data_IF_809406998178
#
_entry.id   IF_809406998178
#
_cell.length_a   1.000
_cell.length_b   1.000
_cell.length_c   1.000
_cell.angle_alpha   90.00
_cell.angle_beta   90.00
_cell.angle_gamma   90.00
#
_symmetry.space_group_name_H-M   'P 1'
#
loop_
_entity.id
_entity.type
_entity.pdbx_description
1 polymer ?
#
# COMPACT_ATOMS: atom_id res chain seq x y z
N UNK A 1 -63.38 35.62 -43.22
CA UNK A 1 -62.30 35.34 -41.56
C UNK A 1 -62.93 34.58 -41.46
N UNK A 2 -62.12 33.49 -41.38
CA UNK A 2 -61.91 32.33 -40.34
C UNK A 2 -61.25 32.75 -39.10
N UNK A 3 -61.45 32.84 -37.43
CA UNK A 3 -60.94 32.60 -36.95
C UNK A 3 -60.62 31.28 -36.68
N UNK A 4 -59.40 31.04 -36.72
CA UNK A 4 -59.19 29.22 -35.88
C UNK A 4 -58.64 29.89 -34.19
N UNK A 5 -59.56 29.32 -33.92
CA UNK A 5 -59.38 29.28 -32.18
C UNK A 5 -58.44 28.27 -32.12
N UNK A 6 -57.15 28.78 -31.60
CA UNK A 6 -55.88 27.77 -31.11
C UNK A 6 -55.98 26.80 -29.55
N UNK A 7 -57.29 26.55 -29.94
CA UNK A 7 -57.15 25.69 -28.72
C UNK A 7 -56.91 23.86 -28.75
N UNK A 8 -55.57 23.91 -29.42
CA UNK A 8 -54.87 22.47 -29.43
C UNK A 8 -54.50 21.81 -28.13
N UNK A 9 -55.75 21.29 -27.23
CA UNK A 9 -54.99 20.37 -26.10
C UNK A 9 -53.90 19.57 -26.20
N UNK A 10 -52.96 19.54 -25.72
CA UNK A 10 -51.91 19.23 -26.40
C UNK A 10 -51.86 17.36 -26.33
N UNK A 11 -51.96 16.85 -27.58
CA UNK A 11 -51.81 15.38 -27.72
C UNK A 11 -51.38 14.93 -26.32
N UNK A 12 -52.30 13.66 -26.27
CA UNK A 12 -51.21 12.73 -25.07
C UNK A 12 -50.12 12.31 -25.31
N UNK A 13 -49.93 12.29 -26.66
CA UNK A 13 -48.49 11.71 -27.51
C UNK A 13 -47.92 12.83 -26.86
N UNK A 14 -48.09 14.42 -27.22
CA UNK A 14 -47.05 15.39 -26.96
C UNK A 14 -46.61 15.00 -25.65
N UNK A 15 -47.95 15.21 -24.76
CA UNK A 15 -47.34 15.11 -23.27
C UNK A 15 -46.62 13.97 -22.76
N UNK A 16 -46.62 12.53 -23.13
CA UNK A 16 -45.57 11.72 -23.08
C UNK A 16 -43.86 11.82 -23.46
N UNK A 17 -44.14 12.80 -24.72
CA UNK A 17 -42.51 13.07 -25.03
C UNK A 17 -42.46 14.22 -24.12
N UNK A 18 -42.79 14.98 -23.51
CA UNK A 18 -42.56 16.18 -22.68
C UNK A 18 -42.30 15.54 -21.28
N UNK A 19 -43.25 14.64 -20.69
CA UNK A 19 -42.71 14.26 -19.55
C UNK A 19 -41.53 13.50 -19.86
N UNK A 20 -40.99 12.57 -21.20
CA UNK A 20 -39.35 11.95 -20.84
C UNK A 20 -38.88 12.37 -21.18
N UNK A 21 -38.74 14.01 -21.97
CA UNK A 21 -37.57 14.97 -21.82
C UNK A 21 -37.26 15.69 -20.63
N UNK A 22 -38.12 15.67 -20.30
CA UNK A 22 -38.29 16.57 -18.96
C UNK A 22 -37.61 15.45 -17.76
N UNK A 23 -37.99 14.02 -17.97
CA UNK A 23 -37.21 13.04 -16.88
C UNK A 23 -35.61 12.46 -17.38
N UNK A 24 -35.56 13.11 -18.90
CA UNK A 24 -34.05 12.70 -18.89
C UNK A 24 -33.63 13.95 -18.47
N UNK A 25 -34.06 15.01 -18.89
CA UNK A 25 -33.33 16.61 -18.17
C UNK A 25 -32.78 16.28 -16.95
N UNK A 26 -34.04 16.11 -16.49
CA UNK A 26 -34.00 15.65 -14.93
C UNK A 26 -32.53 14.77 -14.17
N UNK A 27 -32.68 13.59 -14.87
CA UNK A 27 -31.70 12.75 -15.24
C UNK A 27 -30.32 12.99 -15.33
N UNK A 28 -30.80 13.92 -16.34
CA UNK A 28 -29.05 14.61 -16.64
C UNK A 28 -28.17 15.71 -15.49
N UNK A 29 -29.75 16.54 -15.24
CA UNK A 29 -29.32 17.27 -14.10
C UNK A 29 -29.01 17.09 -12.91
N UNK A 30 -29.59 15.46 -12.51
CA UNK A 30 -28.96 15.26 -11.21
C UNK A 30 -27.68 14.15 -11.47
N UNK A 31 -27.37 14.19 -12.23
CA UNK A 31 -25.92 13.31 -12.82
C UNK A 31 -24.81 15.01 -12.80
N UNK A 32 -25.08 15.82 -12.88
CA UNK A 32 -24.61 16.95 -13.11
C UNK A 32 -24.14 17.64 -11.76
N UNK A 33 -24.99 17.34 -10.55
CA UNK A 33 -25.18 18.11 -9.47
C UNK A 33 -24.32 18.00 -8.68
N UNK A 34 -23.41 16.86 -8.49
CA UNK A 34 -22.57 16.76 -7.13
C UNK A 34 -21.51 15.72 -8.08
N UNK A 35 -20.56 16.55 -8.95
CA UNK A 35 -19.16 15.84 -9.27
C UNK A 35 -18.62 15.96 -8.02
N UNK A 36 -18.44 14.76 -7.66
CA UNK A 36 -17.35 14.92 -6.04
C UNK A 36 -16.04 15.28 -6.66
N UNK A 37 -15.76 16.32 -5.60
CA UNK A 37 -14.05 16.79 -5.51
C UNK A 37 -13.03 15.59 -6.43
N UNK A 38 -12.37 16.44 -7.02
CA UNK A 38 -11.38 15.72 -7.82
C UNK A 38 -10.27 15.10 -6.73
N UNK A 39 -9.72 13.79 -6.81
CA UNK A 39 -9.06 13.24 -6.00
C UNK A 39 -7.25 13.58 -6.30
N UNK A 40 -7.33 14.33 -4.56
CA UNK A 40 -6.04 14.81 -4.81
C UNK A 40 -5.24 13.89 -3.84
N UNK A 41 -4.61 13.06 -4.85
CA UNK A 41 -3.17 12.00 -4.49
C UNK A 41 -2.20 12.72 -3.59
N UNK A 42 -1.87 12.89 -2.67
CA UNK A 42 -0.94 13.37 -1.56
C UNK A 42 0.33 12.95 -2.60
N UNK A 43 1.41 13.77 -2.24
CA UNK A 43 2.68 13.05 -2.95
C UNK A 43 3.33 13.01 -1.86
N UNK A 44 3.10 13.92 -0.29
CA UNK A 44 3.40 13.35 0.81
C UNK A 44 3.02 11.72 1.75
N UNK A 45 3.53 11.12 2.29
CA UNK A 45 3.56 9.82 2.58
C UNK A 45 2.36 9.66 3.71
N UNK A 46 2.68 10.47 4.56
CA UNK A 46 1.61 10.91 5.71
C UNK A 46 0.75 11.11 5.88
N UNK A 47 0.12 12.00 4.53
CA UNK A 47 -0.92 12.32 4.11
C UNK A 47 -1.30 11.26 3.25
N UNK A 48 -0.73 10.45 2.76
CA UNK A 48 -1.30 9.48 1.80
C UNK A 48 -1.96 8.16 2.74
N UNK A 49 -0.87 8.07 3.69
CA UNK A 49 -1.26 7.23 5.08
C UNK A 49 -2.76 7.30 5.34
N UNK A 50 -2.60 8.84 5.98
CA UNK A 50 -3.87 9.56 6.48
C UNK A 50 -4.84 9.06 5.88
N UNK A 51 -4.95 10.03 4.31
CA UNK A 51 -6.11 9.70 3.59
C UNK A 51 -6.59 8.76 3.15
N UNK A 52 -5.71 6.88 2.70
CA UNK A 52 -5.77 5.56 2.68
C UNK A 52 -7.08 5.47 3.74
N UNK A 53 -6.50 5.78 4.76
CA UNK A 53 -7.08 5.23 6.72
C UNK A 53 -8.54 6.30 6.29
N UNK A 54 -8.60 7.63 6.33
CA UNK A 54 -9.69 8.82 6.55
C UNK A 54 -11.02 7.76 5.23
N UNK A 55 -10.27 7.03 3.93
CA UNK A 55 -11.21 6.75 3.38
C UNK A 55 -11.86 5.23 3.47
N UNK A 56 -11.12 4.69 4.11
CA UNK A 56 -11.75 3.30 4.66
C UNK A 56 -12.37 3.21 5.99
N UNK A 57 -11.94 4.56 6.57
CA UNK A 57 -12.77 4.51 7.71
C UNK A 57 -14.43 5.59 7.82
N UNK A 58 -14.50 5.77 6.13
CA UNK A 58 -15.45 6.57 5.98
C UNK A 58 -16.79 5.01 5.54
N UNK A 59 -18.08 5.42 6.61
CA UNK A 59 -18.77 4.00 5.95
C UNK A 59 -19.96 4.68 4.39
N UNK A 60 -19.89 5.80 4.88
CA UNK A 60 -20.58 5.82 3.16
C UNK A 60 -19.78 5.93 2.01
N UNK A 61 -18.30 5.84 1.88
CA UNK A 61 -17.39 5.43 0.65
C UNK A 61 -17.33 4.14 1.05
N UNK A 62 -17.30 3.41 1.98
CA UNK A 62 -17.30 2.09 1.77
C UNK A 62 -18.25 1.37 0.98
N UNK A 63 -19.71 1.93 1.48
CA UNK A 63 -20.85 1.41 0.19
C UNK A 63 -20.79 1.69 -0.61
N UNK A 64 -20.40 2.56 -1.05
CA UNK A 64 -20.33 2.96 -2.51
C UNK A 64 -19.28 2.35 -3.28
N UNK A 65 -18.08 1.68 -2.60
CA UNK A 65 -16.93 1.09 -2.98
C UNK A 65 -17.46 -0.01 -3.30
N UNK A 66 -17.85 -0.75 -2.18
CA UNK A 66 -18.77 -2.26 -2.24
C UNK A 66 -20.07 -2.21 -3.43
N UNK A 67 -21.06 -1.47 -3.64
CA UNK A 67 -22.04 -0.67 -4.47
C UNK A 67 -21.00 -0.98 -5.85
N UNK A 68 -19.76 -1.27 -6.15
CA UNK A 68 -18.67 -1.33 -7.42
C UNK A 68 -18.59 0.45 -8.05
N UNK A 69 -18.61 1.25 -7.33
CA UNK A 69 -17.99 2.79 -8.06
C UNK A 69 -16.77 2.62 -8.47
N UNK A 70 -16.72 3.16 -9.66
CA UNK A 70 -15.38 3.02 -10.34
C UNK A 70 -14.57 4.08 -9.49
N UNK A 71 -14.94 4.85 -9.38
CA UNK A 71 -14.26 6.46 -9.05
C UNK A 71 -13.68 5.62 -7.90
N UNK A 72 -14.56 5.22 -6.73
CA UNK A 72 -13.17 4.83 -5.42
C UNK A 72 -12.39 4.42 -5.57
N UNK A 73 -13.43 2.48 -6.72
CA UNK A 73 -11.74 1.69 -6.96
C UNK A 73 -10.60 1.93 -7.14
N UNK A 74 -10.85 3.61 -8.52
CA UNK A 74 -9.23 4.32 -8.47
C UNK A 74 -8.91 4.79 -7.71
N UNK A 75 -9.29 5.40 -7.10
CA UNK A 75 -9.18 6.58 -5.86
C UNK A 75 -8.37 5.70 -4.73
N UNK A 76 -9.12 4.30 -4.19
CA UNK A 76 -8.22 2.86 -3.37
C UNK A 76 -6.79 2.70 -4.33
N UNK A 77 -6.82 2.54 -5.15
CA UNK A 77 -5.59 2.09 -6.18
C UNK A 77 -4.52 3.24 -6.19
N UNK A 78 -5.11 4.19 -6.43
CA UNK A 78 -4.07 5.59 -6.57
C UNK A 78 -3.33 5.72 -5.14
N UNK A 79 -4.18 5.94 -4.36
CA UNK A 79 -3.68 5.86 -2.89
C UNK A 79 -2.73 4.90 -2.46
N UNK A 80 -3.02 3.21 -2.72
CA UNK A 80 -2.32 1.82 -2.21
C UNK A 80 -1.28 2.70 -3.03
N UNK A 81 -0.84 2.81 -4.40
CA UNK A 81 0.07 3.02 -5.38
C UNK A 81 0.91 3.99 -4.77
N UNK A 82 0.53 5.13 -4.62
CA UNK A 82 1.29 5.79 -3.62
C UNK A 82 2.00 5.33 -2.28
N UNK A 83 0.96 4.98 -1.79
CA UNK A 83 1.55 4.70 -0.50
C UNK A 83 2.84 3.21 -0.03
N UNK A 84 2.61 2.48 -1.39
CA UNK A 84 3.88 1.61 -2.11
C UNK A 84 5.17 2.01 -2.22
N UNK A 85 4.73 3.16 -3.26
CA UNK A 85 6.26 3.89 -4.10
C UNK A 85 6.28 4.38 -2.48
N UNK A 86 6.01 5.38 -2.06
CA UNK A 86 6.85 5.59 -0.73
C UNK A 86 7.75 5.58 0.18
N UNK A 87 6.91 3.73 0.53
CA UNK A 87 7.54 3.06 1.53
C UNK A 87 8.68 2.27 0.69
N UNK A 88 8.68 2.32 -0.62
CA UNK A 88 9.70 1.76 -1.37
C UNK A 88 11.22 2.76 -1.16
N UNK A 89 10.85 4.21 -1.44
CA UNK A 89 11.89 5.54 -1.00
C UNK A 89 12.37 5.06 0.39
N UNK A 90 11.77 5.00 1.18
CA UNK A 90 11.71 4.98 2.72
C UNK A 90 13.06 4.21 3.12
N UNK A 91 12.85 2.66 2.63
CA UNK A 91 13.94 2.15 2.52
C UNK A 91 14.84 2.36 1.65
N UNK A 92 15.04 2.49 0.43
CA UNK A 92 16.27 2.85 -0.83
C UNK A 92 16.69 4.21 0.73
N UNK A 93 15.90 5.01 1.21
CA UNK A 93 17.11 6.13 1.76
C UNK A 93 17.95 5.58 3.38
N UNK A 94 16.64 4.63 3.70
CA UNK A 94 17.44 3.89 5.19
C UNK A 94 18.79 3.15 4.56
N UNK A 95 18.75 2.18 3.32
CA UNK A 95 19.21 1.84 3.08
C UNK A 95 20.87 2.70 2.89
N UNK A 96 20.96 3.75 2.14
CA UNK A 96 21.52 4.62 2.00
C UNK A 96 22.09 5.54 3.67
N UNK A 97 21.34 5.39 4.50
CA UNK A 97 22.00 6.06 5.30
C UNK A 97 21.33 7.12 5.81
N UNK A 98 20.36 7.64 4.88
CA UNK A 98 19.84 9.20 4.41
C UNK A 98 18.48 8.99 5.91
N UNK A 99 18.64 10.36 6.46
CA UNK A 99 17.44 10.90 6.94
C UNK A 99 16.28 11.93 6.35
N UNK A 100 14.95 11.78 6.44
CA UNK A 100 14.34 12.95 5.80
C UNK A 100 14.66 14.56 6.31
N UNK A 101 13.92 14.93 5.94
CA UNK A 101 14.54 16.44 6.04
C UNK A 101 13.23 16.70 7.19
N UNK A 102 13.64 17.39 8.51
CA UNK A 102 12.65 17.37 9.07
C UNK A 102 12.56 16.24 10.29
N UNK A 103 11.06 16.09 10.55
CA UNK A 103 10.23 15.12 11.55
C UNK A 103 10.83 13.95 11.47
N UNK A 104 12.08 13.01 12.04
CA UNK A 104 12.15 11.31 11.57
C UNK A 104 10.86 10.29 12.38
N UNK A 105 10.17 9.72 11.18
CA UNK A 105 9.56 8.80 11.72
C UNK A 105 10.12 8.02 12.78
N UNK A 106 9.89 7.22 13.94
CA UNK A 106 10.58 6.39 14.68
C UNK A 106 10.84 4.68 13.56
N UNK A 107 10.34 4.51 13.10
CA UNK A 107 10.40 3.27 11.69
C UNK A 107 11.41 3.59 10.97
N UNK A 108 11.67 4.75 10.48
CA UNK A 108 12.60 5.45 9.61
C UNK A 108 13.91 5.27 10.51
N UNK A 109 14.40 6.05 11.52
CA UNK A 109 15.31 5.87 12.46
C UNK A 109 15.92 4.30 12.58
N UNK A 110 14.77 3.49 13.00
CA UNK A 110 15.24 2.31 13.08
C UNK A 110 15.82 1.31 11.84
N UNK A 111 15.35 1.68 11.01
CA UNK A 111 15.28 1.36 9.79
C UNK A 111 16.61 1.51 9.60
N UNK A 112 17.23 2.95 9.79
CA UNK A 112 18.85 3.79 8.93
C UNK A 112 19.61 3.12 10.02
N UNK A 113 19.30 2.80 11.53
CA UNK A 113 20.32 2.38 12.43
C UNK A 113 20.35 0.57 12.57
N UNK A 114 19.28 -0.07 11.64
CA UNK A 114 19.37 -1.25 11.12
C UNK A 114 20.14 -1.39 10.27
N UNK A 115 19.94 -0.91 8.82
CA UNK A 115 20.43 -1.33 7.75
C UNK A 115 22.11 -0.58 7.98
N UNK A 116 23.05 0.88 8.84
CA UNK A 116 24.47 0.86 9.23
C UNK A 116 24.90 -0.60 10.28
N UNK A 117 23.96 -1.05 10.87
CA UNK A 117 24.50 -2.38 11.85
C UNK A 117 24.46 -3.27 10.58
N UNK A 118 23.75 -3.99 9.99
CA UNK A 118 23.99 -4.91 8.93
C UNK A 118 24.95 -4.52 7.90
N UNK A 119 25.26 -3.72 7.24
CA UNK A 119 26.14 -3.25 6.74
C UNK A 119 27.36 -3.52 7.71
N UNK A 120 27.69 -2.78 8.27
CA UNK A 120 29.06 -2.73 9.25
C UNK A 120 29.74 -4.15 9.52
N UNK A 121 28.26 -5.37 9.44
CA UNK A 121 28.72 -6.06 9.98
C UNK A 121 29.04 -7.68 8.73
N UNK A 122 28.78 -6.76 7.44
CA UNK A 122 29.41 -7.00 6.10
C UNK A 122 28.62 -7.78 5.54
N UNK A 123 27.06 -7.70 5.64
CA UNK A 123 26.12 -7.98 4.54
C UNK A 123 25.92 -7.14 3.56
N UNK A 124 25.74 -7.64 2.31
CA UNK A 124 25.28 -7.32 0.96
C UNK A 124 24.14 -6.30 1.11
N UNK A 125 24.04 -5.71 0.05
CA UNK A 125 23.00 -4.27 -0.29
C UNK A 125 21.61 -4.95 0.00
N UNK A 126 21.33 -6.43 -0.63
CA UNK A 126 20.21 -6.85 -0.48
C UNK A 126 19.51 -7.31 0.59
N UNK A 127 20.89 -8.30 0.94
CA UNK A 127 20.34 -8.49 2.79
C UNK A 127 20.24 -7.42 4.13
N UNK A 128 20.85 -6.43 3.71
CA UNK A 128 20.56 -5.45 4.18
C UNK A 128 18.74 -5.01 3.99
N UNK A 129 18.54 -4.72 2.96
CA UNK A 129 16.97 -4.79 2.43
C UNK A 129 16.27 -5.58 2.67
N UNK A 130 16.39 -6.52 2.66
CA UNK A 130 15.43 -7.51 3.40
C UNK A 130 15.97 -7.69 4.77
N UNK A 131 16.86 -7.85 5.38
CA UNK A 131 16.74 -7.32 6.89
C UNK A 131 15.45 -6.46 7.53
N UNK A 132 15.45 -4.91 6.82
CA UNK A 132 15.03 -4.13 7.28
C UNK A 132 13.72 -4.02 6.96
N UNK A 133 13.01 -4.53 5.78
CA UNK A 133 11.74 -4.72 5.11
C UNK A 133 11.05 -5.55 5.70
N UNK A 134 11.66 -6.85 6.20
CA UNK A 134 10.99 -8.38 6.82
C UNK A 134 10.43 -8.73 5.53
N UNK A 135 11.09 -8.93 4.53
CA UNK A 135 10.51 -9.34 2.76
C UNK A 135 10.04 -10.52 2.97
N UNK A 136 8.75 -11.41 2.99
CA UNK A 136 9.19 -12.83 3.23
C UNK A 136 9.78 -13.39 1.87
N UNK A 137 9.83 -14.69 2.39
CA UNK A 137 11.16 -15.79 1.58
C UNK A 137 10.09 -16.99 1.01
N UNK A 138 10.74 -17.45 0.36
CA UNK A 138 10.29 -19.12 0.11
C UNK A 138 9.95 -19.85 1.19
N UNK A 139 8.69 -20.52 1.53
CA UNK A 139 8.83 -22.12 2.33
C UNK A 139 9.79 -22.15 2.40
N UNK A 140 10.59 -22.94 1.10
CA UNK A 140 11.47 -23.82 0.94
C UNK A 140 13.42 -23.26 1.22
N UNK A 141 12.93 -21.89 1.29
CA UNK A 141 14.46 -20.83 2.01
C UNK A 141 14.49 -20.67 3.48
N UNK A 142 12.42 -20.55 4.24
CA UNK A 142 12.77 -20.33 5.23
C UNK A 142 13.01 -21.70 5.60
N UNK A 143 12.65 -23.03 5.56
CA UNK A 143 12.66 -23.89 5.96
C UNK A 143 14.15 -24.33 6.01
N UNK A 144 14.90 -24.31 4.88
CA UNK A 144 16.63 -24.80 4.88
C UNK A 144 17.38 -23.36 5.90
N UNK A 145 16.93 -22.08 6.08
CA UNK A 145 17.34 -21.06 6.91
C UNK A 145 17.31 -21.77 8.48
N UNK A 146 15.70 -22.52 8.50
CA UNK A 146 15.93 -23.23 10.02
C UNK A 146 16.48 -24.15 10.50
N UNK A 147 16.50 -24.80 9.20
CA UNK A 147 17.51 -26.00 9.40
C UNK A 147 19.15 -26.28 9.65
N UNK A 148 19.48 -25.11 8.83
CA UNK A 148 20.89 -24.81 8.51
C UNK A 148 21.10 -23.97 9.68
N UNK A 149 20.26 -23.36 10.48
CA UNK A 149 20.84 -22.48 11.80
C UNK A 149 20.80 -23.28 13.02
N UNK A 150 19.96 -24.09 13.17
CA UNK A 150 19.78 -25.10 14.17
C UNK A 150 20.69 -26.35 13.96
N UNK A 151 21.22 -26.98 12.93
CA UNK A 151 22.68 -27.45 12.75
C UNK A 151 23.98 -26.86 13.20
N UNK A 152 23.92 -25.70 12.92
CA UNK A 152 24.67 -24.66 13.66
C UNK A 152 24.79 -24.39 14.59
N UNK A 153 23.92 -24.15 15.33
CA UNK A 153 23.85 -24.19 16.92
C UNK A 153 23.88 -25.63 17.54
N UNK A 154 24.09 -26.56 16.81
CA UNK A 154 24.63 -27.83 17.14
C UNK A 154 26.09 -27.93 17.85
N UNK A 155 26.49 -27.75 16.71
CA UNK A 155 27.66 -27.59 16.43
C UNK A 155 29.23 -26.73 17.48
N UNK A 156 29.57 -27.60 18.44
CA UNK A 156 30.29 -26.67 19.85
C UNK A 156 31.72 -26.12 19.18
N UNK A 157 31.98 -25.98 17.72
CA UNK A 157 33.01 -25.62 17.47
C UNK A 157 32.19 -24.09 16.72
N UNK A 158 31.68 -24.01 15.87
CA UNK A 158 30.30 -23.03 15.41
C UNK A 158 30.09 -21.94 17.14
N UNK A 159 29.57 -22.21 17.83
CA UNK A 159 28.58 -22.18 19.20
C UNK A 159 30.00 -21.54 19.45
N UNK A 160 31.72 -22.13 19.94
CA UNK A 160 32.70 -21.28 20.66
C UNK A 160 32.65 -20.10 19.83
N UNK A 161 32.82 -20.24 17.99
CA UNK A 161 33.52 -19.12 17.55
C UNK A 161 32.16 -17.87 18.10
N UNK A 162 30.99 -18.49 17.43
CA UNK A 162 29.81 -17.35 17.55
C UNK A 162 29.86 -16.67 18.90
N UNK A 163 30.29 -17.56 20.21
CA UNK A 163 29.97 -16.49 21.21
C UNK A 163 31.57 -16.07 22.11
N UNK A 164 32.36 -16.21 21.48
CA UNK A 164 34.26 -15.54 21.03
C UNK A 164 33.73 -14.04 20.14
N UNK A 165 32.70 -13.96 19.70
CA UNK A 165 32.28 -12.44 18.40
C UNK A 165 33.26 -12.91 17.38
N UNK A 166 33.33 -14.41 16.97
CA UNK A 166 33.96 -13.86 15.37
C UNK A 166 32.80 -13.40 14.07
N UNK A 167 33.86 -13.07 13.80
CA UNK A 167 32.31 -11.88 12.78
C UNK A 167 32.26 -12.69 11.59
N UNK A 168 32.36 -13.43 11.09
CA UNK A 168 31.68 -14.67 10.19
C UNK A 168 30.58 -15.24 10.90
N UNK A 169 30.50 -16.18 11.67
CA UNK A 169 29.86 -16.88 12.74
C UNK A 169 28.85 -15.82 13.10
N UNK A 170 28.99 -14.44 13.38
CA UNK A 170 28.40 -13.36 13.75
C UNK A 170 27.08 -13.22 12.19
N UNK A 171 28.15 -12.98 11.43
CA UNK A 171 27.57 -12.49 10.11
C UNK A 171 26.71 -14.07 9.49
N UNK A 172 26.93 -14.99 9.75
CA UNK A 172 26.24 -16.12 9.41
C UNK A 172 24.97 -16.26 10.11
N UNK A 173 24.85 -16.13 11.47
CA UNK A 173 24.07 -16.23 11.96
C UNK A 173 22.70 -15.48 11.96
N UNK A 174 23.40 -14.19 11.93
CA UNK A 174 22.86 -12.94 11.56
C UNK A 174 21.59 -12.81 10.20
N UNK A 175 22.54 -13.34 9.49
CA UNK A 175 21.60 -13.72 8.04
C UNK A 175 20.18 -14.55 8.19
N UNK A 176 21.00 -15.30 9.06
CA UNK A 176 19.80 -17.07 8.86
C UNK A 176 18.87 -16.37 9.80
N UNK A 177 18.75 -15.47 11.25
CA UNK A 177 17.69 -14.65 11.74
C UNK A 177 17.19 -13.97 10.78
N UNK A 178 17.87 -12.96 9.86
CA UNK A 178 16.98 -12.28 9.02
C UNK A 178 15.61 -13.43 8.03
N UNK A 179 16.30 -13.96 7.88
CA UNK A 179 16.03 -14.96 6.81
C UNK A 179 14.31 -15.81 8.09
N UNK A 180 14.63 -16.40 8.74
CA UNK A 180 14.01 -16.97 9.11
C UNK A 180 12.77 -15.81 10.25
N UNK A 181 12.85 -15.03 10.40
CA UNK A 181 12.11 -13.42 11.10
C UNK A 181 11.51 -12.98 9.86
N UNK A 182 11.71 -13.03 8.77
CA UNK A 182 10.94 -12.70 7.33
C UNK A 182 9.64 -13.72 7.62
N UNK A 183 10.09 -14.82 7.85
CA UNK A 183 8.99 -16.09 7.77
C UNK A 183 8.63 -16.24 5.82
N UNK A 184 7.56 -17.39 5.81
CA UNK A 184 7.15 -18.08 4.11
C UNK A 184 6.10 -16.57 3.90
N UNK A 185 6.05 -16.66 2.46
CA UNK A 185 5.16 -16.40 2.16
C UNK A 185 4.17 -17.62 1.99
N UNK A 186 2.65 -16.58 2.60
CA UNK A 186 1.79 -17.53 3.05
C UNK A 186 1.15 -17.64 1.30
N UNK A 187 1.25 -18.79 0.87
CA UNK A 187 0.47 -19.29 -0.71
C UNK A 187 -1.00 -19.11 -0.43
N UNK A 188 -1.77 -18.13 -0.82
CA UNK A 188 -3.13 -17.88 -1.14
C UNK A 188 -3.50 -19.98 -1.46
N UNK A 189 -4.42 -20.53 -0.31
CA UNK A 189 -5.54 -21.88 -0.59
C UNK A 189 -6.45 -21.74 -0.82
#
# INVERSE_FOLDING_TARGET
MPSNDGSGSATVGELLFAQHEAANAAASAALAKEAPPDLVIPTDVGEAEARLSAVKADPKWRDEYLAGNPRHAKELRELQAAVDKAKNTRVEMAVAGQLFDGIQPSGHLAAVGGAQYLKNIGLGEAEVRQGITGAAVTPEEHAAAVATKARLLEDPDFVAKYMSGDAEARRTVTRLNIIVSAGPVRSAA
#
